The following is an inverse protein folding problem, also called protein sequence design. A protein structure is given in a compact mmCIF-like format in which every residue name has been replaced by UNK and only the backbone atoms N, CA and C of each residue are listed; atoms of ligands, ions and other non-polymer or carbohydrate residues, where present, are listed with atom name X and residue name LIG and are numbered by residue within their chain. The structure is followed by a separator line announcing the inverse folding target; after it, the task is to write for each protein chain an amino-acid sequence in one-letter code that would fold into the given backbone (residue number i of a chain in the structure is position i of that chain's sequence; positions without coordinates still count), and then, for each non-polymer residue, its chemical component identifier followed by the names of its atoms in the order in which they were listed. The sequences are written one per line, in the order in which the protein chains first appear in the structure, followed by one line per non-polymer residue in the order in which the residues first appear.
data_IF_453206990927
#
_entry.id   IF_453206990927
#
_cell.length_a   1.000
_cell.length_b   1.000
_cell.length_c   1.000
_cell.angle_alpha   90.00
_cell.angle_beta   90.00
_cell.angle_gamma   90.00
#
_symmetry.space_group_name_H-M   'P 1'
#
loop_
_entity.id
_entity.type
_entity.pdbx_description
1 polymer ?
#
# COMPACT_ATOMS: atom_id res chain seq x y z
N UNK A 1 -18.02 3.31 3.56
CA UNK A 1 -18.07 4.51 4.21
C UNK A 1 -17.45 5.22 3.60
N UNK A 2 -17.90 6.55 3.36
CA UNK A 2 -17.65 7.49 2.70
C UNK A 2 -16.21 8.52 3.46
N UNK A 3 -15.00 8.85 2.60
CA UNK A 3 -14.43 9.99 3.55
C UNK A 3 -15.19 11.06 4.18
N UNK A 4 -16.13 11.92 4.20
CA UNK A 4 -17.07 12.28 4.33
C UNK A 4 -17.45 11.75 6.00
N UNK A 5 -18.11 10.99 5.67
CA UNK A 5 -18.73 10.23 6.97
C UNK A 5 -17.80 9.85 7.86
N UNK A 6 -16.62 9.34 7.39
CA UNK A 6 -15.19 9.35 8.31
C UNK A 6 -15.02 10.51 8.92
N UNK A 7 -14.97 11.55 8.52
CA UNK A 7 -14.37 13.01 9.11
C UNK A 7 -15.55 13.58 9.90
N UNK A 8 -16.53 13.19 9.66
CA UNK A 8 -17.68 13.28 10.72
C UNK A 8 -17.73 12.96 12.04
N UNK A 9 -17.46 11.65 11.79
CA UNK A 9 -17.33 10.63 13.21
C UNK A 9 -16.01 10.43 13.68
N UNK A 10 -15.05 11.24 13.09
CA UNK A 10 -13.65 11.68 13.52
C UNK A 10 -13.52 12.50 13.91
N UNK A 11 -14.44 13.91 14.18
CA UNK A 11 -14.60 15.03 14.56
C UNK A 11 -15.25 15.11 16.09
N UNK A 12 -16.25 13.72 15.95
CA UNK A 12 -17.01 13.43 17.63
C UNK A 12 -15.93 12.97 18.48
N UNK A 13 -15.15 12.10 17.72
CA UNK A 13 -14.07 11.06 18.96
C UNK A 13 -13.10 11.71 19.51
N UNK A 14 -13.57 11.39 21.05
CA UNK A 14 -12.36 11.92 22.21
C UNK A 14 -11.70 10.68 22.62
N UNK A 15 -12.24 9.74 22.60
CA UNK A 15 -11.07 8.40 23.49
C UNK A 15 -11.62 7.21 23.13
N UNK A 16 -11.63 6.82 21.67
CA UNK A 16 -11.64 5.61 20.93
C UNK A 16 -10.84 6.09 19.78
N UNK A 17 -10.57 4.67 19.23
CA UNK A 17 -9.91 4.66 17.89
C UNK A 17 -10.72 3.39 16.88
N UNK A 18 -11.24 4.07 16.04
CA UNK A 18 -12.05 3.43 15.14
C UNK A 18 -10.96 3.30 13.70
N UNK A 19 -11.31 1.74 13.79
CA UNK A 19 -10.92 0.62 12.78
C UNK A 19 -11.61 0.67 11.37
N UNK A 20 -11.71 0.92 10.26
CA UNK A 20 -12.24 0.93 9.20
C UNK A 20 -11.99 -0.33 8.43
N UNK A 21 -12.22 -1.43 7.66
CA UNK A 21 -12.00 -2.40 6.79
C UNK A 21 -12.15 -1.72 5.53
N UNK A 22 -10.75 -2.01 4.49
CA UNK A 22 -10.64 -1.34 3.47
C UNK A 22 -9.61 -2.56 2.97
N UNK A 23 -10.45 -3.61 2.59
CA UNK A 23 -9.90 -4.82 1.78
C UNK A 23 -9.68 -5.49 2.63
N UNK A 24 -8.12 -5.71 2.94
CA UNK A 24 -7.21 -6.57 3.86
C UNK A 24 -6.56 -5.86 4.83
N UNK A 25 -6.85 -4.33 4.51
CA UNK A 25 -6.58 -3.62 5.74
C UNK A 25 -7.15 -3.16 6.74
N UNK A 26 -6.82 -2.80 7.67
CA UNK A 26 -7.46 -2.40 8.62
C UNK A 26 -6.90 -0.74 8.55
N UNK A 27 -7.89 0.18 8.59
CA UNK A 27 -7.40 1.56 8.50
C UNK A 27 -8.11 2.17 9.73
N UNK A 28 -7.15 3.55 10.08
CA UNK A 28 -7.74 5.02 11.44
C UNK A 28 -7.36 6.07 10.43
N UNK A 29 -8.30 6.93 11.02
CA UNK A 29 -8.26 7.86 10.08
C UNK A 29 -8.06 9.15 11.32
N UNK A 30 -7.56 10.36 11.01
CA UNK A 30 -7.40 11.38 11.69
C UNK A 30 -6.77 10.87 13.27
N UNK A 31 -8.10 11.52 14.05
CA UNK A 31 -7.72 11.41 15.72
C UNK A 31 -7.63 9.82 15.90
N UNK A 32 -8.33 8.94 15.21
CA UNK A 32 -7.83 7.76 15.67
C UNK A 32 -6.61 6.83 14.91
N UNK A 33 -6.32 7.88 13.59
CA UNK A 33 -4.92 7.53 13.79
C UNK A 33 -3.49 8.24 14.35
N UNK A 34 -4.23 9.30 15.19
CA UNK A 34 -3.01 9.56 16.17
C UNK A 34 -3.06 9.02 17.33
N UNK A 35 -4.35 8.76 18.16
CA UNK A 35 -4.45 7.96 19.04
C UNK A 35 -3.70 6.38 18.58
N UNK A 36 -3.97 5.66 18.12
CA UNK A 36 -2.91 3.93 17.24
C UNK A 36 -1.74 4.54 17.36
N UNK A 37 -1.23 5.66 16.81
CA UNK A 37 0.01 5.56 16.63
C UNK A 37 0.97 6.03 17.96
N UNK A 38 0.35 6.65 19.08
CA UNK A 38 0.85 6.82 20.38
C UNK A 38 0.56 6.22 21.12
N UNK A 39 -0.68 4.61 21.53
CA UNK A 39 -1.44 4.29 22.18
C UNK A 39 -1.19 2.67 21.77
N UNK A 40 -0.61 2.34 21.02
CA UNK A 40 -1.07 0.66 20.16
C UNK A 40 0.45 0.59 19.63
N UNK A 41 0.70 1.49 18.23
CA UNK A 41 1.96 1.14 17.75
C UNK A 41 2.29 2.03 16.32
N UNK A 42 3.24 2.44 16.41
CA UNK A 42 4.05 3.13 15.69
C UNK A 42 3.87 3.44 14.29
N UNK A 43 2.90 2.46 13.80
CA UNK A 43 2.96 2.72 11.99
C UNK A 43 3.11 3.91 11.48
N UNK A 44 3.50 4.33 10.35
CA UNK A 44 4.02 5.58 9.43
C UNK A 44 2.51 6.07 9.43
N UNK A 45 2.36 7.52 9.38
CA UNK A 45 0.74 7.64 9.00
C UNK A 45 1.11 8.31 7.34
N UNK A 46 0.08 8.70 6.68
CA UNK A 46 0.17 9.29 5.09
C UNK A 46 -0.81 10.52 5.28
N UNK A 47 -0.72 11.40 4.99
CA UNK A 47 -1.41 12.96 5.06
C UNK A 47 -1.79 13.25 3.44
N UNK A 48 -2.90 13.00 2.80
CA UNK A 48 -3.41 13.50 1.58
C UNK A 48 -4.54 14.35 1.41
N UNK A 49 -4.19 15.33 0.47
CA UNK A 49 -5.29 15.93 -0.10
C UNK A 49 -6.64 15.03 -0.48
N UNK A 50 -7.73 15.63 0.34
CA UNK A 50 -9.22 14.72 -0.28
C UNK A 50 -10.35 15.68 -1.36
N UNK A 51 -9.85 15.21 -2.20
CA UNK A 51 -10.98 16.62 -2.90
C UNK A 51 -12.43 16.81 -2.19
N UNK A 52 -13.21 15.32 -2.03
CA UNK A 52 -14.18 15.86 -1.76
C UNK A 52 -14.55 16.08 -0.57
N UNK A 53 -13.73 16.15 0.51
CA UNK A 53 -14.03 16.64 1.38
C UNK A 53 -13.23 18.62 1.47
N UNK A 54 -12.24 18.47 0.96
CA UNK A 54 -11.41 19.76 0.47
C UNK A 54 -10.24 20.18 1.86
N UNK A 55 -9.81 19.19 2.53
CA UNK A 55 -9.36 19.11 3.54
C UNK A 55 -8.23 18.28 3.10
N UNK A 56 -7.13 18.03 3.57
CA UNK A 56 -5.97 17.17 4.10
C UNK A 56 -6.66 16.31 4.86
N UNK A 57 -6.53 14.86 4.58
CA UNK A 57 -6.97 13.61 6.33
C UNK A 57 -5.28 13.19 6.11
N UNK A 58 -4.92 12.23 7.40
CA UNK A 58 -3.96 11.50 7.78
C UNK A 58 -5.02 9.97 8.00
N UNK A 59 -4.23 9.16 7.29
CA UNK A 59 -4.63 8.10 7.72
C UNK A 59 -3.78 6.81 8.10
N UNK A 60 -3.56 5.41 8.88
CA UNK A 60 -2.60 4.56 8.97
C UNK A 60 -3.47 3.54 8.73
N UNK A 61 -2.72 2.73 8.56
CA UNK A 61 -3.62 1.03 8.46
C UNK A 61 -2.26 -0.25 8.40
N UNK A 62 -2.77 -1.01 8.52
CA UNK A 62 -1.73 -2.73 8.70
C UNK A 62 -2.80 -3.41 8.34
N UNK A 63 -1.96 -4.82 8.11
CA UNK A 63 -3.10 -6.05 7.41
C UNK A 63 -4.35 -6.76 8.48
N UNK A 64 -4.95 -7.43 8.19
CA UNK A 64 -6.15 -8.09 8.76
C UNK A 64 -5.73 -9.05 9.54
N UNK A 65 -4.26 -9.47 8.99
CA UNK A 65 -3.60 -10.90 9.39
C UNK A 65 -3.47 -10.53 10.33
N UNK A 66 -2.70 -9.32 10.65
CA UNK A 66 -1.86 -9.05 11.93
C UNK A 66 -2.37 -8.12 13.07
N UNK A 67 -3.84 -8.27 12.56
CA UNK A 67 -4.66 -7.49 14.04
C UNK A 67 -4.74 -8.57 15.13
N UNK A 68 -4.36 -9.98 15.54
CA UNK A 68 -4.32 -10.29 16.62
C UNK A 68 -2.99 -9.96 17.87
N UNK A 69 -2.06 -9.62 16.33
CA UNK A 69 -0.44 -9.27 17.19
C UNK A 69 -0.95 -8.02 17.59
N UNK A 70 -1.11 -7.21 17.30
CA UNK A 70 -1.41 -5.54 16.82
C UNK A 70 -1.86 -5.25 17.89
N UNK A 71 -3.14 -5.98 17.95
CA UNK A 71 -4.63 -5.39 19.05
C UNK A 71 -4.53 -6.07 19.66
N UNK A 72 -3.17 -6.93 20.64
CA UNK A 72 -2.88 -7.52 21.69
C UNK A 72 -3.42 -6.83 22.79
N UNK A 73 -4.32 -7.11 23.82
CA UNK A 73 -4.68 -5.97 25.01
C UNK A 73 -5.12 -4.90 25.25
N UNK A 74 -5.50 -4.40 23.52
CA UNK A 74 -6.74 -3.29 23.33
C UNK A 74 -7.74 -3.81 23.85
N UNK A 75 -8.34 -3.04 24.71
CA UNK A 75 -10.27 -2.98 25.11
C UNK A 75 -11.15 -2.88 24.14
N UNK A 76 -11.41 -3.75 23.26
CA UNK A 76 -12.76 -3.76 22.01
C UNK A 76 -13.84 -3.18 23.31
N UNK A 77 -14.39 -2.29 22.37
CA UNK A 77 -15.51 -1.81 22.28
C UNK A 77 -16.87 -2.19 21.42
N UNK A 78 -16.48 -1.75 20.18
CA UNK A 78 -16.95 -2.55 19.32
C UNK A 78 -16.99 -3.44 18.14
N UNK A 79 -17.22 -4.36 17.59
CA UNK A 79 -16.62 -5.44 16.78
C UNK A 79 -18.14 -5.81 15.83
N UNK A 80 -18.09 -5.19 14.62
CA UNK A 80 -18.41 -5.64 13.67
C UNK A 80 -18.02 -5.90 12.18
N UNK A 81 -18.58 -6.38 11.37
CA UNK A 81 -18.33 -6.93 9.85
C UNK A 81 -17.73 -5.24 8.90
N UNK A 82 -16.26 -5.02 8.89
CA UNK A 82 -15.56 -4.08 8.40
C UNK A 82 -15.41 -2.95 9.57
N UNK A 83 -15.89 -3.05 10.64
CA UNK A 83 -15.47 -2.00 12.01
C UNK A 83 -14.80 -2.66 12.69
N UNK A 84 -13.89 -1.65 13.69
CA UNK A 84 -13.79 -2.36 14.64
C UNK A 84 -13.68 -1.07 15.57
N UNK A 85 -13.95 -0.94 16.91
CA UNK A 85 -13.70 0.79 17.80
C UNK A 85 -13.31 0.21 19.05
N UNK A 86 -12.06 0.83 19.47
CA UNK A 86 -11.28 -0.05 20.72
C UNK A 86 -11.25 1.13 21.77
N UNK A 87 -11.32 1.33 23.21
CA UNK A 87 -10.93 2.18 24.00
C UNK A 87 -9.15 2.45 24.13
N UNK A 88 -9.56 4.02 24.11
CA UNK A 88 -8.10 4.76 23.81
C UNK A 88 -8.42 5.65 25.17
N UNK A 89 -7.16 6.46 25.55
CA UNK A 89 -7.30 7.13 26.57
C UNK A 89 -7.06 8.85 25.84
N UNK A 90 -8.10 9.59 26.22
CA UNK A 90 -8.22 10.77 25.52
C UNK A 90 -7.50 11.27 24.65
N UNK A 91 -7.73 12.04 23.78
CA UNK A 91 -6.96 12.39 22.53
C UNK A 91 -7.64 13.91 22.83
N UNK A 92 -6.11 15.07 23.50
CA UNK A 92 -6.43 16.03 23.11
C UNK A 92 -6.07 16.82 21.78
N UNK A 93 -7.05 18.01 21.29
CA UNK A 93 -7.08 18.19 20.19
C UNK A 93 -5.94 19.10 19.54
N UNK A 94 -5.17 19.46 20.81
CA UNK A 94 -3.96 20.27 20.21
C UNK A 94 -2.96 19.09 19.84
N UNK A 95 -2.96 18.58 20.59
CA UNK A 95 -1.54 17.45 20.09
C UNK A 95 -1.87 16.70 19.42
N UNK A 96 -2.95 16.37 18.63
CA UNK A 96 -3.57 15.60 17.69
C UNK A 96 -3.28 16.53 16.09
N UNK A 97 -3.47 17.70 16.38
CA UNK A 97 -3.34 18.70 15.61
C UNK A 97 -1.71 18.97 15.12
N UNK A 98 -1.32 19.41 16.38
CA UNK A 98 0.46 19.49 15.83
C UNK A 98 1.07 18.03 15.56
N UNK A 99 0.66 16.97 16.02
CA UNK A 99 0.97 15.69 15.35
C UNK A 99 0.77 15.26 13.78
N UNK A 100 -0.72 16.06 13.35
CA UNK A 100 -0.96 16.16 12.18
C UNK A 100 -0.19 16.82 10.95
N UNK A 101 0.18 18.08 11.90
CA UNK A 101 0.98 18.95 10.72
C UNK A 101 2.26 18.66 10.66
N UNK A 102 2.81 17.69 12.02
CA UNK A 102 4.50 17.34 10.99
C UNK A 102 4.67 16.20 10.32
N UNK A 103 3.10 15.64 9.92
CA UNK A 103 3.38 14.25 9.40
C UNK A 103 3.19 14.93 7.53
N UNK A 104 4.53 14.95 6.50
CA UNK A 104 4.72 14.77 5.73
C UNK A 104 3.46 15.10 4.67
N UNK A 105 2.81 16.14 3.65
CA UNK A 105 1.80 15.60 2.84
C UNK A 105 2.31 14.73 1.85
N UNK A 106 1.70 14.06 1.29
CA UNK A 106 1.86 13.14 -0.05
C UNK A 106 1.72 14.34 -1.22
N UNK A 107 2.24 14.97 -1.37
CA UNK A 107 2.15 15.72 -2.83
C UNK A 107 1.53 14.54 -4.09
N UNK A 108 0.12 14.76 -4.61
CA UNK A 108 0.35 14.40 -5.82
C UNK A 108 1.53 13.70 -6.01
N UNK A 109 1.50 12.49 -7.05
CA UNK A 109 2.83 12.10 -7.63
C UNK A 109 2.80 12.81 -9.16
N UNK A 110 3.23 14.60 -8.99
CA UNK A 110 3.00 14.52 -10.86
C UNK A 110 4.38 14.09 -11.04
N UNK A 111 4.53 12.96 -11.55
CA UNK A 111 5.85 12.20 -12.31
C UNK A 111 6.66 12.15 -12.00
N UNK A 112 7.22 12.39 -10.72
CA UNK A 112 8.83 12.57 -10.19
C UNK A 112 9.67 10.73 -11.14
N UNK A 113 10.26 11.45 -11.95
CA UNK A 113 11.08 10.63 -12.77
C UNK A 113 12.63 10.11 -11.93
N UNK A 114 12.34 8.77 -12.01
CA UNK A 114 13.45 8.24 -11.19
C UNK A 114 15.09 9.12 -11.32
N UNK A 115 15.11 9.12 -10.64
CA UNK A 115 16.79 9.53 -10.56
C UNK A 115 17.99 8.29 -10.73
N UNK A 116 18.20 8.42 -11.87
CA UNK A 116 19.25 7.73 -12.50
C UNK A 116 20.31 7.74 -11.19
N UNK A 117 20.66 6.72 -10.26
CA UNK A 117 21.95 6.72 -9.63
C UNK A 117 23.04 5.64 -10.72
N UNK A 118 24.07 6.47 -10.78
CA UNK A 118 24.80 5.65 -12.02
C UNK A 118 25.66 4.24 -11.24
N UNK A 119 25.52 3.23 -11.21
CA UNK A 119 25.82 1.99 -10.58
C UNK A 119 27.08 1.97 -11.24
N UNK A 120 28.58 1.84 -10.47
CA UNK A 120 29.95 1.96 -11.16
C UNK A 120 30.32 0.46 -11.55
N UNK A 121 29.96 0.54 -13.00
CA UNK A 121 30.63 -0.52 -13.93
C UNK A 121 31.67 -1.28 -13.33
N UNK A 122 31.99 -2.12 -13.35
CA UNK A 122 33.49 -3.02 -13.30
C UNK A 122 33.45 -4.37 -14.76
N UNK A 123 34.41 -4.40 -15.65
CA UNK A 123 34.66 -5.05 -16.17
C UNK A 123 35.80 -6.26 -15.88
N UNK A 124 35.57 -7.12 -16.55
CA UNK A 124 36.80 -8.08 -17.31
C UNK A 124 36.49 -9.51 -16.62
N UNK A 125 36.51 -10.65 -16.80
CA UNK A 125 37.32 -11.41 -18.16
C UNK A 125 36.20 -12.51 -18.37
N UNK A 126 37.00 -12.43 -20.04
CA UNK A 126 36.62 -13.51 -21.28
C UNK A 126 37.18 -14.89 -20.64
N UNK A 127 37.59 -16.11 -21.41
CA UNK A 127 36.64 -16.79 -22.45
C UNK A 127 37.18 -18.49 -21.79
N UNK A 128 36.90 -19.48 -22.41
CA UNK A 128 36.37 -20.01 -24.04
C UNK A 128 35.23 -21.23 -23.84
N UNK A 129 34.21 -21.39 -24.75
CA UNK A 129 33.43 -22.32 -25.66
C UNK A 129 33.98 -24.03 -25.10
N UNK A 130 32.92 -24.83 -24.85
CA UNK A 130 33.16 -26.20 -25.93
C UNK A 130 31.73 -26.42 -26.25
N UNK A 131 31.30 -27.58 -26.92
CA UNK A 131 30.71 -27.46 -27.89
C UNK A 131 29.38 -28.65 -27.94
N UNK A 132 28.30 -28.41 -28.29
CA UNK A 132 27.24 -29.84 -28.80
C UNK A 132 27.14 -30.69 -28.26
N UNK A 133 25.60 -30.76 -28.05
CA UNK A 133 24.60 -31.41 -28.92
C UNK A 133 23.41 -31.40 -27.83
N UNK A 134 22.56 -31.50 -29.16
CA UNK A 134 20.79 -31.77 -29.33
C UNK A 134 20.05 -32.67 -28.52
N UNK A 135 18.88 -32.68 -27.88
CA UNK A 135 17.49 -33.33 -28.30
C UNK A 135 16.76 -32.34 -27.39
N UNK A 136 14.99 -32.02 -27.86
CA UNK A 136 14.12 -30.90 -27.13
C UNK A 136 13.21 -32.21 -26.65
N UNK A 137 12.25 -32.13 -25.83
CA UNK A 137 11.01 -32.14 -25.97
C UNK A 137 10.38 -31.33 -25.32
N UNK A 138 8.99 -30.61 -25.63
CA UNK A 138 7.83 -30.83 -24.82
C UNK A 138 7.76 -29.74 -23.99
N UNK A 139 7.43 -28.10 -23.75
CA UNK A 139 7.09 -27.55 -22.77
C UNK A 139 6.60 -26.20 -22.69
N UNK A 140 6.98 -25.44 -24.46
CA UNK A 140 7.26 -24.59 -24.51
C UNK A 140 5.75 -23.03 -24.16
N UNK A 141 4.79 -24.02 -23.42
CA UNK A 141 3.50 -22.71 -24.04
C UNK A 141 3.73 -21.70 -22.75
N UNK A 142 4.29 -22.80 -21.86
CA UNK A 142 3.63 -21.76 -20.32
C UNK A 142 5.49 -21.18 -19.69
N UNK A 143 6.30 -21.49 -19.95
CA UNK A 143 7.69 -21.20 -19.50
C UNK A 143 7.99 -19.98 -20.24
N UNK A 144 7.88 -19.90 -21.68
CA UNK A 144 7.62 -18.35 -22.46
C UNK A 144 6.95 -17.21 -22.04
N UNK A 145 5.91 -17.74 -21.05
CA UNK A 145 5.01 -16.40 -20.43
C UNK A 145 5.87 -16.09 -19.09
N UNK A 146 6.20 -17.35 -18.07
CA UNK A 146 6.54 -16.57 -17.26
C UNK A 146 7.85 -15.79 -17.14
N UNK A 147 8.49 -16.24 -18.57
CA UNK A 147 9.60 -15.07 -18.90
C UNK A 147 8.97 -14.19 -19.44
N UNK A 148 8.18 -14.03 -20.16
CA UNK A 148 7.65 -12.35 -20.68
C UNK A 148 7.27 -11.84 -19.57
N UNK A 149 6.35 -12.35 -18.25
CA UNK A 149 6.16 -11.41 -17.26
C UNK A 149 7.39 -11.10 -16.10
N UNK A 150 8.35 -11.66 -16.60
CA UNK A 150 9.43 -11.23 -15.76
C UNK A 150 10.11 -10.03 -16.42
N UNK A 151 9.97 -9.78 -17.84
CA UNK A 151 11.03 -9.19 -18.52
C UNK A 151 10.03 -8.12 -18.45
N UNK A 152 8.32 -8.16 -18.65
CA UNK A 152 7.36 -6.80 -18.97
C UNK A 152 7.73 -5.99 -17.80
N UNK A 153 8.77 -4.73 -17.98
CA UNK A 153 8.47 -3.72 -16.89
C UNK A 153 7.77 -2.75 -16.87
N UNK A 154 6.60 -2.95 -16.11
CA UNK A 154 5.35 -2.34 -15.93
C UNK A 154 5.48 -0.54 -15.68
N UNK A 155 6.61 -0.60 -14.82
CA UNK A 155 6.66 0.95 -14.69
C UNK A 155 6.68 1.96 -15.89
N UNK A 156 7.35 1.38 -16.74
CA UNK A 156 7.79 2.06 -18.21
C UNK A 156 6.92 1.95 -18.70
N UNK A 157 5.71 1.48 -18.89
CA UNK A 157 4.48 1.18 -19.94
C UNK A 157 3.10 2.16 -19.66
N UNK A 158 2.63 2.56 -20.51
CA UNK A 158 1.64 3.30 -20.47
C UNK A 158 -0.16 2.16 -19.90
N UNK A 159 -0.69 2.77 -19.36
CA UNK A 159 -1.89 1.93 -19.08
C UNK A 159 -2.64 1.30 -20.51
N UNK A 160 -2.28 1.79 -21.68
CA UNK A 160 -2.91 1.17 -22.87
C UNK A 160 -1.90 0.01 -23.26
N UNK A 161 -0.98 0.38 -22.88
CA UNK A 161 0.37 -1.09 -23.25
C UNK A 161 0.55 -1.94 -22.36
N UNK A 162 -0.38 -1.58 -20.80
CA UNK A 162 -0.46 -2.66 -20.02
C UNK A 162 -1.76 -3.57 -20.90
N UNK A 163 -2.49 -2.78 -21.07
CA UNK A 163 -3.81 -3.31 -21.45
C UNK A 163 -3.61 -4.54 -22.67
N UNK A 164 -2.85 -3.90 -23.59
CA UNK A 164 -2.47 -4.71 -24.82
C UNK A 164 -1.36 -5.71 -24.49
N UNK A 165 -0.78 -5.84 -23.54
CA UNK A 165 0.21 -6.67 -23.07
C UNK A 165 -0.46 -7.52 -22.20
N UNK A 166 -1.92 -7.52 -21.40
CA UNK A 166 -2.53 -8.66 -20.88
C UNK A 166 -3.50 -9.48 -21.63
N UNK A 167 -4.25 -8.50 -23.06
CA UNK A 167 -4.95 -9.16 -23.72
C UNK A 167 -4.11 -10.01 -24.85
N UNK A 168 -2.30 -10.23 -25.03
CA UNK A 168 -1.82 -10.72 -25.65
C UNK A 168 -1.57 -12.07 -24.27
N UNK A 169 -0.93 -12.08 -23.37
CA UNK A 169 -1.03 -12.88 -22.05
C UNK A 169 -2.23 -14.07 -22.28
N UNK A 170 -3.80 -13.46 -22.65
CA UNK A 170 -4.42 -14.26 -22.34
C UNK A 170 -4.96 -14.78 -23.98
N UNK A 171 -4.73 -14.50 -24.73
CA UNK A 171 -4.72 -15.20 -26.30
C UNK A 171 -3.77 -16.45 -26.63
N UNK A 172 -2.44 -16.00 -25.85
CA UNK A 172 -1.44 -17.09 -25.55
C UNK A 172 -1.99 -18.31 -24.93
N UNK A 173 -3.09 -18.04 -23.74
CA UNK A 173 -3.16 -18.99 -22.73
C UNK A 173 -4.11 -19.67 -23.02
N UNK A 174 -5.00 -19.25 -24.45
CA UNK A 174 -5.95 -19.91 -25.04
C UNK A 174 -5.52 -20.69 -25.89
N UNK A 175 -4.79 -20.61 -26.70
CA UNK A 175 -3.92 -21.77 -27.71
C UNK A 175 -3.73 -22.79 -26.63
#
# INVERSE_FOLDING_TARGET
MTVKEIIQIENGNHNTIILLREGIFWRAYEKSAYAFSMQIHPYKPTRKWVIAVKQDVVSLGFPVSAAGNVLNGCKVLMQQEGRLVLAASPIAAGDFEAWKQSVPMALPDNGRQPKNVPHPYVPAAETPQASVTAVPPAGQGCENLADSIRRFNIESKTPVECMLFLMELKRRLAE
#
